data_IF_765159450418
#
_entry.id   IF_765159450418
#
_cell.length_a   1.000
_cell.length_b   1.000
_cell.length_c   1.000
_cell.angle_alpha   90.00
_cell.angle_beta   90.00
_cell.angle_gamma   90.00
#
_symmetry.space_group_name_H-M   'P 1'
#
loop_
_entity.id
_entity.type
_entity.pdbx_description
1 polymer ?
#
# COMPACT_ATOMS: atom_id res chain seq x y z
N UNK A 1 6.91 20.34 6.46
CA UNK A 1 6.06 19.48 5.34
C UNK A 1 5.97 18.73 6.21
N UNK A 2 4.42 18.13 6.51
CA UNK A 2 4.30 16.75 7.08
C UNK A 2 4.19 15.81 5.78
N UNK A 3 4.12 14.72 5.85
CA UNK A 3 4.04 13.88 4.80
C UNK A 3 3.52 12.76 4.80
N UNK A 4 2.33 12.47 4.32
CA UNK A 4 1.45 10.87 4.57
C UNK A 4 2.36 9.78 3.43
N UNK A 5 2.54 8.41 3.85
CA UNK A 5 3.04 8.24 2.92
C UNK A 5 2.61 6.55 2.94
N UNK A 6 1.77 5.83 2.24
CA UNK A 6 0.77 4.66 2.26
C UNK A 6 1.63 4.09 1.26
N UNK A 7 2.14 2.46 1.99
CA UNK A 7 2.63 1.41 1.37
C UNK A 7 1.87 1.00 1.11
N UNK A 8 1.68 0.35 -0.11
CA UNK A 8 0.52 -0.45 -0.89
C UNK A 8 1.40 -1.81 -1.25
N UNK A 9 1.24 -3.03 -1.60
CA UNK A 9 1.45 -4.15 -2.03
C UNK A 9 0.01 -5.41 -2.52
N UNK A 10 0.71 -6.21 -3.57
CA UNK A 10 -0.40 -7.25 -4.26
C UNK A 10 -1.29 -7.90 -3.02
N UNK A 11 -2.24 -8.30 -3.17
CA UNK A 11 -3.20 -9.12 -2.83
C UNK A 11 -2.91 -10.66 -2.32
N UNK A 12 -1.92 -10.65 -3.44
CA UNK A 12 -1.38 -12.10 -3.09
C UNK A 12 -0.17 -12.12 -2.22
N UNK A 13 0.81 -11.34 -2.31
CA UNK A 13 1.95 -10.97 -1.07
C UNK A 13 1.39 -10.79 0.25
N UNK A 14 0.58 -10.16 -0.12
CA UNK A 14 -0.01 -9.97 1.94
C UNK A 14 -0.31 -10.73 2.54
N UNK A 15 -1.63 -11.95 1.25
CA UNK A 15 -1.82 -12.65 2.18
C UNK A 15 -0.72 -13.85 2.43
N UNK A 16 -0.05 -14.44 1.53
CA UNK A 16 1.58 -15.15 2.13
C UNK A 16 2.24 -14.32 3.20
N UNK A 17 2.17 -13.17 3.41
CA UNK A 17 3.33 -12.82 4.53
C UNK A 17 1.62 -12.66 5.77
N UNK A 18 0.39 -12.34 5.78
CA UNK A 18 -0.31 -12.57 6.95
C UNK A 18 -0.68 -13.97 7.12
N UNK A 19 -0.48 -14.83 6.54
CA UNK A 19 -0.32 -16.63 6.84
C UNK A 19 1.02 -16.99 7.42
N UNK A 20 1.88 -16.48 7.13
CA UNK A 20 3.34 -16.49 7.76
C UNK A 20 3.36 -15.99 9.45
N UNK A 21 2.68 -15.23 9.68
CA UNK A 21 2.25 -14.19 10.67
C UNK A 21 1.25 -15.21 11.51
N UNK A 22 0.97 -16.65 11.29
CA UNK A 22 -0.31 -16.86 11.93
C UNK A 22 -1.83 -16.34 12.17
N UNK A 23 -2.38 -15.38 10.88
CA UNK A 23 -3.69 -14.88 11.11
C UNK A 23 -4.49 -15.98 10.27
N UNK A 24 -5.63 -15.94 10.99
CA UNK A 24 -6.92 -16.69 10.57
C UNK A 24 -7.12 -16.66 9.31
N UNK A 25 -8.09 -17.04 8.89
CA UNK A 25 -8.77 -16.94 7.02
C UNK A 25 -9.34 -15.38 6.84
N UNK A 26 -10.17 -15.45 7.89
CA UNK A 26 -11.46 -14.61 8.06
C UNK A 26 -10.51 -13.21 8.18
N UNK A 27 -9.58 -12.78 9.33
CA UNK A 27 -8.69 -11.71 9.11
C UNK A 27 -7.90 -11.49 7.76
N UNK A 28 -7.31 -12.56 7.14
CA UNK A 28 -6.46 -12.54 6.26
C UNK A 28 -7.33 -11.47 5.36
N UNK A 29 -8.63 -12.44 4.88
CA UNK A 29 -9.72 -12.01 3.86
C UNK A 29 -9.85 -10.52 4.08
N UNK A 30 -9.99 -10.19 4.99
CA UNK A 30 -10.58 -8.33 5.57
C UNK A 30 -9.44 -7.99 5.04
N UNK A 31 -8.13 -8.16 5.34
CA UNK A 31 -6.88 -6.94 5.11
C UNK A 31 -6.75 -7.01 3.59
N UNK A 32 -6.80 -8.46 3.22
CA UNK A 32 -6.36 -8.70 1.23
C UNK A 32 -7.72 -7.30 0.99
N UNK A 33 -8.57 -7.66 1.12
CA UNK A 33 -10.39 -6.53 0.65
C UNK A 33 -9.93 -5.38 0.85
N UNK A 34 -9.24 -5.01 2.43
CA UNK A 34 -9.11 -3.51 2.72
C UNK A 34 -8.25 -2.95 1.59
N UNK A 35 -6.88 -4.01 1.44
CA UNK A 35 -6.18 -3.95 0.23
C UNK A 35 -6.50 -3.34 -0.81
N UNK A 36 -7.50 -3.95 -1.56
CA UNK A 36 -8.03 -4.06 -2.65
C UNK A 36 -8.78 -2.76 -3.39
N UNK A 37 -9.46 -2.49 -1.91
CA UNK A 37 -10.38 -1.46 -1.76
C UNK A 37 -9.89 0.04 -1.66
N UNK A 38 -8.36 -0.01 -1.59
CA UNK A 38 -8.11 1.07 -1.22
C UNK A 38 -8.13 1.67 0.37
N UNK A 39 -8.85 1.10 1.12
CA UNK A 39 -9.37 1.65 2.05
C UNK A 39 -8.32 2.68 3.24
N UNK A 40 -7.14 1.92 3.37
CA UNK A 40 -6.05 3.02 4.53
C UNK A 40 -5.85 3.90 3.51
N UNK A 41 -5.67 3.96 1.84
CA UNK A 41 -5.34 5.08 1.05
C UNK A 41 -6.51 6.32 1.58
N UNK A 42 -7.75 5.70 1.35
CA UNK A 42 -8.79 6.65 1.46
C UNK A 42 -8.94 7.58 2.66
N UNK A 43 -8.55 6.68 3.87
CA UNK A 43 -8.56 7.20 5.22
C UNK A 43 -7.15 8.71 5.06
N UNK A 44 -5.77 8.12 4.16
CA UNK A 44 -4.82 8.57 4.62
C UNK A 44 -5.14 10.24 3.59
N UNK A 45 -6.13 10.30 2.92
CA UNK A 45 -6.59 11.53 2.06
C UNK A 45 -7.72 12.17 2.38
N UNK A 46 -8.20 11.37 3.16
CA UNK A 46 -9.57 12.32 4.27
C UNK A 46 -8.59 12.91 5.29
N UNK A 47 -7.43 12.47 5.62
CA UNK A 47 -6.80 13.14 6.67
C UNK A 47 -5.64 14.16 6.44
N UNK A 48 -5.43 14.16 5.19
CA UNK A 48 -3.98 14.92 5.32
C UNK A 48 -3.94 14.94 3.67
N UNK A 49 -3.50 16.64 3.26
CA UNK A 49 -3.67 17.02 1.95
C UNK A 49 -2.08 16.53 1.22
N UNK A 50 -1.37 15.84 1.98
CA UNK A 50 -0.28 15.51 0.97
C UNK A 50 0.25 14.20 1.48
N UNK A 51 -0.10 13.16 0.55
CA UNK A 51 -0.50 11.88 0.45
C UNK A 51 0.54 11.46 -0.52
N UNK A 52 1.07 10.54 -0.69
CA UNK A 52 1.82 9.76 -1.46
C UNK A 52 1.94 8.12 -0.99
N UNK A 53 1.81 7.34 -2.88
CA UNK A 53 1.82 5.88 -2.08
C UNK A 53 3.16 5.11 -2.70
N UNK A 54 3.53 4.26 -2.40
CA UNK A 54 4.33 2.88 -2.80
C UNK A 54 4.27 2.09 -3.14
N UNK A 55 4.02 1.41 -4.03
CA UNK A 55 3.72 -0.07 -4.62
C UNK A 55 5.04 -0.50 -3.84
N UNK A 56 4.97 -1.39 -3.30
CA UNK A 56 6.22 -2.33 -2.24
C UNK A 56 6.45 -3.89 -2.73
N UNK A 57 5.17 -4.04 -3.81
CA UNK A 57 5.34 -5.27 -4.16
C UNK A 57 6.75 -5.68 -4.92
N UNK A 58 7.38 -7.25 -5.13
CA UNK A 58 8.64 -6.94 -5.67
C UNK A 58 9.79 -5.95 -5.11
N UNK A 59 9.99 -5.39 -4.21
CA UNK A 59 10.71 -4.58 -4.04
C UNK A 59 11.51 -4.89 -2.49
N UNK A 60 12.85 -4.87 -2.51
CA UNK A 60 13.51 -4.87 -0.78
C UNK A 60 13.00 -3.53 -0.08
N UNK A 61 13.67 -3.57 1.13
CA UNK A 61 13.45 -2.68 2.18
C UNK A 61 14.13 -1.17 1.46
N UNK A 62 15.57 -1.87 1.25
CA UNK A 62 16.55 -0.35 0.63
C UNK A 62 15.75 0.14 -0.65
N UNK A 63 15.52 -0.19 -1.76
CA UNK A 63 14.34 -0.17 -2.70
C UNK A 63 13.29 0.84 -2.01
N UNK A 64 12.26 0.66 -1.47
CA UNK A 64 11.38 0.93 -0.31
C UNK A 64 11.90 2.46 -0.19
N UNK A 65 13.16 2.17 1.42
CA UNK A 65 13.54 3.23 1.75
C UNK A 65 14.22 4.55 1.08
N UNK A 66 14.52 4.11 -0.65
CA UNK A 66 14.69 4.80 -1.47
C UNK A 66 13.77 5.51 -2.27
N UNK A 67 12.46 5.29 -2.33
CA UNK A 67 11.06 5.71 -2.67
C UNK A 67 10.76 6.67 -2.00
N UNK A 68 10.92 6.58 -0.48
CA UNK A 68 11.01 7.38 0.73
C UNK A 68 11.54 8.50 0.79
N UNK A 69 12.82 8.58 -0.01
CA UNK A 69 13.86 9.53 0.40
C UNK A 69 13.48 10.44 -1.29
N UNK A 70 13.24 9.97 -2.21
CA UNK A 70 12.41 10.89 -3.59
C UNK A 70 11.05 11.07 -3.52
N UNK A 71 10.28 10.85 -2.67
CA UNK A 71 8.97 11.52 -2.06
C UNK A 71 9.72 12.77 -1.57
N UNK A 72 10.36 13.00 -0.22
CA UNK A 72 11.10 13.42 0.58
C UNK A 72 11.85 15.00 -0.39
N UNK A 73 12.25 14.53 -1.35
CA UNK A 73 13.25 15.34 -2.17
C UNK A 73 11.90 16.18 -3.15
N UNK A 74 10.79 15.58 -3.19
CA UNK A 74 9.82 16.45 -4.36
C UNK A 74 9.68 15.21 -5.28
N UNK A 75 9.60 14.12 -5.25
CA UNK A 75 9.46 13.27 -6.41
C UNK A 75 7.39 13.26 -6.68
N UNK A 76 7.24 13.68 -7.52
CA UNK A 76 5.78 13.34 -8.49
C UNK A 76 5.70 12.18 -8.51
N UNK A 77 6.49 11.23 -8.97
CA UNK A 77 5.85 9.93 -9.48
C UNK A 77 5.52 8.85 -8.45
N UNK A 78 4.73 9.56 -7.63
CA UNK A 78 4.39 8.68 -5.93
C UNK A 78 2.80 9.68 -5.94
N UNK A 79 1.68 9.35 -6.98
CA UNK A 79 0.72 10.38 -7.15
C UNK A 79 -0.17 9.33 -6.43
N UNK A 80 -0.91 9.43 -5.30
CA UNK A 80 -2.08 8.06 -4.96
C UNK A 80 -2.93 7.69 -6.15
N UNK A 81 -3.57 6.56 -5.84
CA UNK A 81 -4.75 6.27 -6.59
C UNK A 81 -4.18 5.72 -8.00
N UNK A 82 -2.74 5.36 -8.00
CA UNK A 82 -1.93 4.77 -9.38
C UNK A 82 -1.81 3.56 -9.62
N UNK A 83 -2.40 2.75 -8.35
CA UNK A 83 -2.57 1.30 -8.22
C UNK A 83 -4.38 1.30 -7.80
N UNK A 84 -4.51 -0.28 -8.48
CA UNK A 84 -5.39 -0.74 -8.72
C UNK A 84 -5.26 -2.56 -8.49
N UNK A 85 -6.30 -2.73 -7.54
CA UNK A 85 -5.90 -4.45 -7.00
C UNK A 85 -7.47 -5.06 -6.91
N UNK A 86 -8.31 -4.20 -7.69
CA UNK A 86 -9.59 -4.93 -7.44
C UNK A 86 -9.99 -6.21 -8.40
N UNK A 87 -9.20 -6.06 -9.31
CA UNK A 87 -9.52 -7.30 -10.42
C UNK A 87 -8.47 -8.50 -9.45
N UNK A 88 -7.95 -8.19 -8.80
CA UNK A 88 -7.16 -9.66 -8.44
C UNK A 88 -7.78 -10.38 -7.55
N UNK A 89 -8.75 -9.15 -6.84
CA UNK A 89 -9.12 -10.03 -5.28
C UNK A 89 -10.65 -10.23 -5.72
N UNK A 90 -11.52 -9.37 -6.65
CA UNK A 90 -12.76 -9.58 -6.94
C UNK A 90 -12.87 -9.59 -8.96
N UNK A 91 -12.38 -9.99 -9.58
CA UNK A 91 -12.31 -10.74 -10.76
C UNK A 91 -12.42 -11.60 -11.18
#
# INVERSE_FOLDING_TARGET
LDVCIVLRTSPYELRIRLIKKGFDDAKINENVEAEALDVILIEALEMNDNVHEINTSDKDVSEVASCVMQILNGSENYRPGSIDWSEEVFG
#
